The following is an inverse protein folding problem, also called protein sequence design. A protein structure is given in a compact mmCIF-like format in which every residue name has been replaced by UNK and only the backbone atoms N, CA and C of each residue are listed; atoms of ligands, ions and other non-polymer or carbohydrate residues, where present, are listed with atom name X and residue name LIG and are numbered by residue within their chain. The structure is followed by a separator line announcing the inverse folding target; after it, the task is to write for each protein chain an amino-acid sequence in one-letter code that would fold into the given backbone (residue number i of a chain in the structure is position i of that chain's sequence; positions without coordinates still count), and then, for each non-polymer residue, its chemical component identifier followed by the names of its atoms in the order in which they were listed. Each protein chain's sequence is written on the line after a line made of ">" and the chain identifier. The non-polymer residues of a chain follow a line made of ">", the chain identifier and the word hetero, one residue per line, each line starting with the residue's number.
data_IF_660468535707
#
_entry.id   IF_660468535707
#
_cell.length_a   1.000
_cell.length_b   1.000
_cell.length_c   1.000
_cell.angle_alpha   90.00
_cell.angle_beta   90.00
_cell.angle_gamma   90.00
#
_symmetry.space_group_name_H-M   'P 1'
#
loop_
_entity.id
_entity.type
_entity.pdbx_description
1 polymer ?
#
# COMPACT_ATOMS: atom_id res chain seq x y z
N UNK A 1 -21.84 -4.35 52.33
CA UNK A 1 -22.21 -4.59 50.74
C UNK A 1 -21.94 -3.55 49.59
N UNK A 2 -21.97 -1.52 49.90
CA UNK A 2 -21.42 -1.34 48.79
C UNK A 2 -20.47 -1.28 48.47
N UNK A 3 -19.88 -1.47 48.73
CA UNK A 3 -18.04 -1.26 48.11
C UNK A 3 -17.46 -2.27 47.51
N UNK A 4 -18.44 -3.37 47.12
CA UNK A 4 -18.04 -5.24 46.30
C UNK A 4 -18.75 -3.74 44.97
N UNK A 5 -20.13 -3.00 45.12
CA UNK A 5 -20.63 -2.55 43.68
C UNK A 5 -19.98 -1.25 43.23
N UNK A 6 -19.40 -0.68 43.14
CA UNK A 6 -17.83 -0.06 43.30
C UNK A 6 -16.92 -0.51 42.69
N UNK A 7 -16.46 -1.33 43.03
CA UNK A 7 -15.53 -2.51 42.38
C UNK A 7 -15.98 -2.74 41.02
N UNK A 8 -17.20 -3.66 41.14
CA UNK A 8 -17.57 -3.81 40.20
C UNK A 8 -17.49 -3.32 39.07
N UNK A 9 -18.46 -1.87 39.00
CA UNK A 9 -18.56 -0.73 38.26
C UNK A 9 -17.15 -0.01 37.74
N UNK A 10 -15.99 0.01 38.83
CA UNK A 10 -14.98 0.45 37.81
C UNK A 10 -14.06 -0.59 37.29
N UNK A 11 -14.20 -2.02 37.58
CA UNK A 11 -13.74 -3.19 36.34
C UNK A 11 -14.58 -3.22 35.06
N UNK A 12 -15.64 -2.61 35.51
CA UNK A 12 -16.89 -3.04 33.74
C UNK A 12 -16.53 -1.89 33.25
N UNK A 13 -15.84 -0.78 34.11
CA UNK A 13 -15.40 0.42 33.00
C UNK A 13 -13.84 0.39 32.75
N UNK A 14 -12.98 -0.43 32.84
CA UNK A 14 -11.74 -1.03 32.54
C UNK A 14 -12.29 -1.55 31.03
N UNK A 15 -13.22 -2.47 30.74
CA UNK A 15 -13.54 -3.30 29.72
C UNK A 15 -13.54 -2.65 28.56
N UNK A 16 -14.19 -1.77 28.74
CA UNK A 16 -15.00 -0.40 27.84
C UNK A 16 -14.25 0.53 27.51
N UNK A 17 -12.65 0.41 27.53
CA UNK A 17 -11.82 1.06 26.93
C UNK A 17 -11.12 0.41 25.57
N UNK A 18 -11.88 -0.82 25.33
CA UNK A 18 -11.49 -1.85 24.21
C UNK A 18 -11.97 -0.67 23.11
N UNK A 19 -12.28 0.48 23.03
CA UNK A 19 -12.54 1.17 21.69
C UNK A 19 -11.64 1.08 20.70
N UNK A 20 -11.81 0.89 19.44
CA UNK A 20 -12.03 1.22 18.17
C UNK A 20 -10.45 0.86 17.73
N UNK A 21 -9.94 -0.38 17.99
CA UNK A 21 -8.80 -0.09 17.33
C UNK A 21 -8.72 -0.33 15.99
N UNK A 22 -8.46 0.50 15.13
CA UNK A 22 -9.23 0.17 13.34
C UNK A 22 -7.55 -0.65 13.34
N UNK A 23 -7.94 -1.71 12.31
CA UNK A 23 -6.99 -2.68 12.27
C UNK A 23 -6.58 -1.91 10.77
N UNK A 24 -5.15 -2.77 10.92
CA UNK A 24 -4.30 -2.09 9.54
C UNK A 24 -5.19 -2.43 8.63
N UNK A 25 -4.95 -1.98 7.03
CA UNK A 25 -5.62 -2.71 5.90
C UNK A 25 -4.79 -2.44 4.66
N UNK A 26 -4.52 -3.52 4.01
CA UNK A 26 -4.06 -3.92 2.77
C UNK A 26 -4.85 -3.41 2.11
N UNK A 27 -4.38 -2.75 0.99
CA UNK A 27 -5.07 -2.76 -0.07
C UNK A 27 -5.34 -3.13 -1.03
N UNK A 28 -3.70 -3.63 -1.90
CA UNK A 28 -3.42 -3.58 -3.31
C UNK A 28 -4.28 -4.34 -4.04
N UNK A 29 -4.91 -3.46 -4.89
CA UNK A 29 -5.98 -3.79 -6.20
C UNK A 29 -5.51 -3.65 -7.66
N UNK A 30 -5.72 -4.90 -7.93
CA UNK A 30 -5.29 -5.04 -9.36
C UNK A 30 -5.80 -4.03 -10.58
N UNK A 31 -5.72 -3.27 -11.71
CA UNK A 31 -6.04 -2.80 -12.39
C UNK A 31 -5.42 -1.36 -13.24
N UNK A 32 -6.10 -0.39 -13.88
CA UNK A 32 -5.36 0.68 -15.00
C UNK A 32 -5.68 1.69 -14.24
N UNK A 33 -4.13 2.29 -14.07
CA UNK A 33 -3.92 3.97 -13.65
C UNK A 33 -3.24 4.91 -14.75
N UNK A 34 -3.11 5.85 -14.02
CA UNK A 34 -2.72 7.16 -14.98
C UNK A 34 -1.66 7.70 -14.03
N UNK A 35 -0.28 8.11 -14.83
CA UNK A 35 0.86 9.06 -13.79
C UNK A 35 0.17 10.45 -14.33
N UNK A 36 0.76 10.77 -12.98
CA UNK A 36 0.95 12.46 -13.59
C UNK A 36 2.58 12.89 -12.93
N UNK A 37 3.16 13.66 -14.00
CA UNK A 37 4.56 13.68 -14.10
C UNK A 37 4.66 14.92 -13.56
N UNK A 38 5.63 15.20 -12.51
CA UNK A 38 6.07 16.61 -11.58
C UNK A 38 6.80 17.36 -12.17
N UNK A 39 7.86 16.92 -12.98
CA UNK A 39 8.76 17.49 -13.92
C UNK A 39 8.49 17.39 -15.23
N UNK A 40 9.01 18.68 -15.86
CA UNK A 40 8.71 19.20 -16.63
C UNK A 40 7.13 20.13 -17.48
N UNK A 41 7.09 20.98 -18.32
CA UNK A 41 5.98 21.18 -18.49
C UNK A 41 4.98 21.03 -19.54
N UNK A 42 4.95 19.36 -19.76
CA UNK A 42 4.31 19.11 -20.92
C UNK A 42 3.61 18.06 -19.49
N UNK A 43 2.35 18.12 -20.07
CA UNK A 43 0.99 17.20 -18.99
C UNK A 43 1.06 16.01 -20.07
N UNK A 44 1.40 14.98 -19.38
CA UNK A 44 1.97 13.55 -20.00
C UNK A 44 1.30 13.00 -19.32
N UNK A 45 -0.09 12.30 -19.48
CA UNK A 45 -0.83 10.81 -18.75
C UNK A 45 -0.01 9.98 -19.13
N UNK A 46 0.76 9.22 -18.74
CA UNK A 46 1.43 7.37 -19.31
C UNK A 46 0.11 6.41 -18.61
N UNK A 47 -0.13 5.63 -19.22
CA UNK A 47 -1.13 4.29 -18.53
C UNK A 47 0.04 3.28 -17.74
N UNK A 48 -0.65 2.80 -16.46
CA UNK A 48 -0.12 1.69 -15.84
C UNK A 48 -1.57 0.45 -15.62
N UNK A 49 -0.60 -0.78 -15.63
CA UNK A 49 -1.26 -2.23 -14.83
C UNK A 49 -0.54 -2.29 -13.48
N UNK A 50 -1.14 -2.66 -12.71
CA UNK A 50 -0.80 -3.45 -11.20
C UNK A 50 -1.10 -4.49 -11.31
N UNK A 51 -0.78 -5.83 -11.25
CA UNK A 51 -0.89 -6.96 -11.56
C UNK A 51 -0.45 -7.31 -9.61
N UNK A 52 -1.93 -8.15 -9.13
CA UNK A 52 -1.53 -8.68 -7.24
C UNK A 52 -1.88 -9.81 -8.15
N UNK A 53 -0.19 -10.92 -7.35
CA UNK A 53 -0.63 -12.24 -7.53
C UNK A 53 -0.10 -12.58 -6.11
N UNK A 54 -1.11 -13.06 -5.10
CA UNK A 54 -1.03 -14.01 -3.93
C UNK A 54 0.31 -15.16 -4.63
N UNK A 55 1.75 -15.53 -3.90
CA UNK A 55 2.61 -16.43 -3.89
C UNK A 55 2.54 -16.82 -2.83
N UNK A 56 3.71 -18.40 -3.12
CA UNK A 56 4.32 -19.41 -1.67
C UNK A 56 5.15 -18.27 -1.12
N UNK A 57 5.65 -18.80 0.18
CA UNK A 57 6.83 -18.55 0.61
C UNK A 57 8.23 -18.71 0.01
N UNK A 58 8.17 -19.77 -0.68
CA UNK A 58 9.77 -20.53 -1.64
C UNK A 58 9.48 -19.29 -2.70
N UNK A 59 8.53 -18.89 -3.29
CA UNK A 59 8.98 -17.89 -4.57
C UNK A 59 9.11 -16.39 -4.01
N UNK A 60 8.57 -16.34 -3.07
CA UNK A 60 9.03 -14.99 -2.55
C UNK A 60 10.89 -14.80 -1.87
N UNK A 61 10.74 -15.96 -0.79
CA UNK A 61 12.37 -16.05 -0.84
C UNK A 61 13.60 -16.41 -2.08
N UNK A 62 12.49 -16.93 -3.53
CA UNK A 62 13.69 -16.73 -4.47
C UNK A 62 13.69 -15.64 -5.52
N UNK A 63 12.25 -14.57 -5.06
CA UNK A 63 12.60 -13.48 -5.69
C UNK A 63 13.17 -12.57 -5.29
N UNK A 64 14.05 -12.66 -4.16
CA UNK A 64 15.09 -12.01 -3.41
C UNK A 64 14.87 -10.48 -3.09
N UNK A 65 13.14 -9.86 -3.12
CA UNK A 65 12.47 -9.15 -2.56
C UNK A 65 12.23 -8.36 -3.91
N UNK A 66 12.49 -8.86 -5.24
CA UNK A 66 12.10 -8.27 -6.67
C UNK A 66 10.51 -8.50 -6.97
N UNK A 67 10.14 -6.75 -6.55
CA UNK A 67 8.42 -6.80 -6.99
C UNK A 67 7.45 -8.12 -6.21
N UNK A 68 8.02 -8.36 -4.98
CA UNK A 68 7.57 -9.28 -3.68
C UNK A 68 7.15 -8.50 -2.52
N UNK A 69 6.32 -8.41 -1.67
CA UNK A 69 5.86 -7.81 -0.43
C UNK A 69 5.10 -9.15 0.52
N UNK A 70 6.06 -8.76 1.64
CA UNK A 70 4.97 -9.72 2.98
C UNK A 70 4.25 -8.93 3.63
N UNK A 71 2.87 -8.98 2.92
CA UNK A 71 1.53 -8.31 3.75
C UNK A 71 2.18 -8.38 5.28
N UNK A 72 1.76 -6.68 5.65
CA UNK A 72 1.81 -6.27 7.46
C UNK A 72 0.34 -6.72 7.36
N UNK A 73 -0.65 -6.65 6.68
CA UNK A 73 -2.22 -6.98 7.44
C UNK A 73 -2.55 -8.14 7.42
N UNK A 74 -2.45 -9.51 6.83
CA UNK A 74 -2.60 -10.51 6.79
C UNK A 74 -1.83 -11.33 8.00
N UNK A 75 -2.32 -11.85 8.72
CA UNK A 75 -1.34 -12.74 9.78
C UNK A 75 -1.45 -14.02 9.55
N UNK A 76 -1.82 -14.70 8.19
CA UNK A 76 -2.21 -16.08 8.14
C UNK A 76 -0.47 -16.09 7.27
N UNK A 77 -0.28 -17.44 7.16
CA UNK A 77 0.92 -17.91 6.91
C UNK A 77 1.64 -17.95 5.54
N UNK A 78 0.33 -17.25 4.30
CA UNK A 78 0.49 -16.95 2.79
C UNK A 78 0.40 -15.51 2.81
N UNK A 79 0.76 -14.58 3.52
CA UNK A 79 0.99 -13.12 3.05
C UNK A 79 1.57 -12.53 2.12
N UNK A 80 2.35 -13.48 1.08
CA UNK A 80 2.80 -13.22 0.29
C UNK A 80 2.46 -12.72 -0.98
N UNK A 81 2.69 -11.67 -2.01
CA UNK A 81 2.00 -11.17 -2.96
C UNK A 81 3.21 -10.36 -4.01
N UNK A 82 3.45 -10.86 -5.17
CA UNK A 82 3.68 -10.12 -6.22
C UNK A 82 3.52 -9.11 -6.46
N UNK A 83 3.89 -7.76 -6.99
CA UNK A 83 3.48 -6.97 -7.39
C UNK A 83 3.98 -6.32 -8.09
N UNK A 84 3.39 -6.35 -10.08
CA UNK A 84 3.90 -5.79 -10.82
C UNK A 84 3.87 -4.55 -11.63
N UNK A 85 4.08 -3.51 -11.65
CA UNK A 85 3.94 -2.35 -12.89
C UNK A 85 4.33 -2.64 -13.44
N UNK A 86 3.17 -2.60 -14.69
CA UNK A 86 3.13 -2.44 -16.18
C UNK A 86 3.51 -0.88 -16.53
N UNK A 87 4.18 -0.27 -16.77
CA UNK A 87 4.29 0.86 -17.95
C UNK A 87 3.37 0.73 -19.44
N UNK A 88 2.63 1.09 -19.50
CA UNK A 88 2.05 1.30 -20.97
C UNK A 88 2.34 1.83 -22.40
N UNK A 89 3.04 1.59 -23.14
CA UNK A 89 3.24 2.97 -23.67
C UNK A 89 1.91 2.64 -25.65
N UNK A 90 2.25 3.79 -25.95
CA UNK A 90 0.88 4.13 -27.24
C UNK A 90 0.83 2.59 -28.35
N UNK A 91 2.42 1.85 -27.81
CA UNK A 91 2.82 0.76 -28.84
C UNK A 91 1.82 -0.44 -28.17
N UNK A 92 1.31 -0.32 -26.75
CA UNK A 92 1.19 -1.35 -25.61
C UNK A 92 2.47 -2.45 -25.52
N UNK A 93 3.43 -1.74 -25.48
CA UNK A 93 4.69 -2.38 -24.95
C UNK A 93 4.86 -2.34 -23.30
N UNK A 94 4.96 -3.34 -22.89
CA UNK A 94 5.04 -3.11 -21.06
C UNK A 94 6.36 -3.25 -20.27
N UNK A 95 6.58 -2.29 -20.17
CA UNK A 95 8.09 -1.78 -19.22
C UNK A 95 7.37 -1.70 -17.51
N UNK A 96 8.28 -2.63 -16.82
CA UNK A 96 8.25 -3.01 -15.51
C UNK A 96 8.65 -2.34 -14.62
N UNK A 97 7.99 -1.64 -13.67
CA UNK A 97 8.85 -0.72 -12.45
C UNK A 97 9.36 -1.81 -11.53
N UNK A 98 10.56 -1.95 -11.33
CA UNK A 98 11.30 -2.47 -10.04
C UNK A 98 10.93 -1.93 -9.04
N UNK A 99 10.75 -2.96 -8.12
CA UNK A 99 10.56 -2.32 -6.25
C UNK A 99 11.64 -3.76 -5.77
N UNK A 100 12.39 -2.81 -5.01
CA UNK A 100 13.05 -4.07 -4.02
C UNK A 100 13.27 -3.85 -2.49
N UNK A 101 12.70 -5.23 -1.94
CA UNK A 101 12.81 -5.27 -0.38
C UNK A 101 11.17 -4.34 0.21
N UNK A 102 10.06 -4.47 -0.79
CA UNK A 102 9.28 -4.03 -0.04
C UNK A 102 8.61 -4.48 0.90
N UNK A 103 9.12 -2.88 2.37
CA UNK A 103 8.26 -3.08 3.70
C UNK A 103 7.38 -2.06 4.28
N UNK A 104 6.49 -2.40 4.91
CA UNK A 104 5.41 -1.60 5.36
C UNK A 104 6.70 -0.76 6.20
N UNK A 105 6.20 0.42 5.86
CA UNK A 105 7.06 1.88 6.54
C UNK A 105 6.29 2.05 8.10
N UNK A 106 4.98 1.69 8.32
CA UNK A 106 4.84 2.01 9.44
C UNK A 106 4.30 0.76 10.28
N UNK A 107 5.28 -0.37 10.58
CA UNK A 107 4.89 -1.80 10.69
C UNK A 107 3.96 -1.77 12.25
N UNK A 108 4.36 -0.57 13.03
CA UNK A 108 3.86 -0.69 14.37
C UNK A 108 2.42 0.29 14.49
N UNK A 109 2.19 0.60 13.45
CA UNK A 109 0.15 1.63 14.00
C UNK A 109 -0.60 0.43 13.36
N UNK A 110 -1.38 0.37 13.73
CA UNK A 110 -2.54 -0.22 13.51
C UNK A 110 -3.29 1.18 12.89
N UNK A 111 -3.68 2.12 12.84
CA UNK A 111 -4.12 3.50 12.34
C UNK A 111 -4.28 4.17 11.01
N UNK A 112 -2.90 3.47 10.67
CA UNK A 112 -2.30 3.99 9.25
C UNK A 112 -2.97 2.66 8.41
N UNK A 113 -3.43 3.20 7.02
CA UNK A 113 -3.35 2.01 5.92
C UNK A 113 -1.87 1.69 6.07
N UNK A 114 -2.26 -0.30 5.60
CA UNK A 114 -0.22 -1.01 5.09
C UNK A 114 -0.09 0.39 3.89
N UNK A 115 1.17 1.27 3.97
CA UNK A 115 2.15 1.95 2.73
C UNK A 115 3.22 1.64 2.84
N UNK A 116 4.27 0.83 1.88
CA UNK A 116 4.98 0.26 1.42
C UNK A 116 6.14 1.16 0.90
N UNK A 117 7.61 0.86 1.20
CA UNK A 117 8.61 1.66 0.85
C UNK A 117 9.48 0.57 0.35
N UNK A 118 10.40 1.03 -0.47
CA UNK A 118 11.59 -0.09 -1.13
C UNK A 118 12.94 0.74 -0.47
N UNK A 119 13.85 0.27 -0.87
CA UNK A 119 15.43 0.51 -0.16
C UNK A 119 15.73 1.68 -1.11
N UNK A 120 15.46 1.90 -2.36
CA UNK A 120 15.17 3.32 -3.43
C UNK A 120 13.89 3.83 -2.82
N UNK A 121 13.78 4.34 -1.56
CA UNK A 121 12.77 5.28 -1.26
C UNK A 121 11.25 5.42 -2.07
N UNK A 122 10.97 4.71 -3.50
CA UNK A 122 9.99 4.15 -3.51
C UNK A 122 8.56 3.65 -2.65
N UNK A 123 8.10 4.73 -2.87
CA UNK A 123 6.96 3.86 -2.39
C UNK A 123 5.40 3.46 -2.92
N UNK A 124 4.58 2.47 -1.93
CA UNK A 124 3.32 2.09 -2.83
C UNK A 124 2.34 2.45 -1.33
N UNK A 125 1.29 3.04 -1.86
CA UNK A 125 0.41 2.89 -0.82
C UNK A 125 -0.82 3.90 -1.06
N UNK A 126 -1.83 4.24 0.03
CA UNK A 126 -2.89 4.45 -0.26
C UNK A 126 -2.74 6.34 -0.28
N UNK A 127 -3.15 6.80 -1.48
CA UNK A 127 -3.50 8.30 -1.49
C UNK A 127 -4.45 9.08 0.33
N UNK A 128 -3.93 9.99 0.46
CA UNK A 128 -5.00 10.69 1.15
C UNK A 128 -5.30 11.80 0.58
N UNK A 129 -6.40 11.65 0.52
CA UNK A 129 -7.54 13.05 -0.27
C UNK A 129 -7.84 13.84 0.97
N UNK A 130 -7.56 15.24 1.06
CA UNK A 130 -7.93 15.88 2.45
C UNK A 130 -9.69 16.12 2.44
N UNK A 131 -10.24 15.52 2.41
CA UNK A 131 -11.73 15.30 2.22
C UNK A 131 -12.07 14.43 3.33
N UNK A 132 -11.09 13.80 4.06
CA UNK A 132 -11.33 13.08 5.32
C UNK A 132 -11.37 11.58 5.05
N UNK A 133 -12.00 11.45 4.00
CA UNK A 133 -12.53 9.43 3.31
C UNK A 133 -11.49 9.03 2.69
N UNK A 134 -10.73 8.09 3.09
CA UNK A 134 -9.89 7.12 2.73
C UNK A 134 -10.96 6.83 1.08
N UNK A 135 -10.74 7.11 0.19
CA UNK A 135 -11.02 6.91 -1.02
C UNK A 135 -9.97 5.88 -1.08
N UNK A 136 -10.48 4.12 -2.36
CA UNK A 136 -9.17 3.08 -2.85
C UNK A 136 -8.46 4.25 -3.72
N UNK A 137 -8.02 5.03 -3.56
CA UNK A 137 -6.88 6.06 -3.93
C UNK A 137 -5.19 5.27 -3.96
N UNK A 138 -4.44 5.09 -4.18
CA UNK A 138 -3.65 5.13 -4.26
C UNK A 138 -2.23 6.07 -5.13
N UNK A 139 -1.36 6.00 -4.26
CA UNK A 139 -0.29 6.54 -4.89
C UNK A 139 1.00 5.89 -4.60
N UNK A 140 1.73 5.70 -6.23
CA UNK A 140 3.24 5.71 -6.49
C UNK A 140 4.16 6.43 -6.23
N UNK A 141 5.13 6.89 -5.63
CA UNK A 141 6.23 7.54 -5.95
C UNK A 141 7.02 6.57 -6.45
N UNK A 142 7.49 6.39 -7.85
CA UNK A 142 8.51 5.88 -8.22
C UNK A 142 9.67 7.28 -8.74
N UNK A 143 10.53 6.80 -8.53
CA UNK A 143 12.03 7.54 -9.29
C UNK A 143 12.75 6.59 -9.97
N UNK A 144 12.59 7.23 -11.59
CA UNK A 144 12.84 6.12 -12.71
C UNK A 144 14.50 6.11 -12.79
N UNK A 145 14.54 4.92 -12.91
CA UNK A 145 16.27 5.42 -12.99
C UNK A 145 16.93 5.60 -13.99
N UNK A 146 16.24 5.63 -15.35
CA UNK A 146 16.71 6.22 -16.36
C UNK A 146 16.94 7.23 -16.50
N UNK A 147 15.77 8.00 -16.61
CA UNK A 147 15.28 9.75 -16.00
C UNK A 147 15.53 10.18 -15.08
N UNK A 148 15.39 9.85 -13.81
CA UNK A 148 15.75 10.10 -12.41
C UNK A 148 14.31 11.04 -12.17
N UNK A 149 13.21 10.76 -13.22
CA UNK A 149 12.16 11.29 -12.78
C UNK A 149 11.14 10.93 -11.76
N UNK A 150 10.41 11.71 -10.41
CA UNK A 150 9.53 11.39 -9.79
C UNK A 150 8.21 11.26 -10.59
N UNK A 151 7.63 9.92 -10.60
CA UNK A 151 6.70 9.76 -11.15
C UNK A 151 5.48 9.63 -9.72
N UNK A 152 4.26 10.39 -9.99
CA UNK A 152 3.00 10.02 -8.87
C UNK A 152 2.01 9.55 -9.78
N UNK A 153 1.64 8.26 -9.63
CA UNK A 153 1.20 7.38 -9.89
C UNK A 153 -0.59 7.33 -9.38
N UNK A 154 -1.39 8.11 -9.47
CA UNK A 154 -2.93 8.38 -8.84
C UNK A 154 -3.99 7.22 -9.65
N UNK A 155 -4.96 6.99 -8.68
CA UNK A 155 -5.56 6.16 -8.52
C UNK A 155 -7.06 6.84 -8.92
N UNK A 156 -7.58 6.75 -10.37
CA UNK A 156 -9.28 7.48 -10.49
C UNK A 156 -10.22 5.87 -10.25
N UNK A 157 -11.02 6.62 -9.30
CA UNK A 157 -12.12 4.83 -9.04
C UNK A 157 -12.56 5.01 -10.61
N UNK A 158 -12.34 3.64 -11.08
CA UNK A 158 -13.12 3.73 -12.62
C UNK A 158 -14.14 3.12 -12.39
N UNK A 159 -15.24 3.70 -12.76
CA UNK A 159 -16.50 3.47 -12.67
C UNK A 159 -16.94 2.63 -13.88
#
# INVERSE_FOLDING_TARGET
>A
MKKIVILIVLLCSFISLSSCVGHKRNHFVEGFFHSIRVNDESEGVDEYYLEVKAIDYDTYVLSDGLNTVKDSVLKEPNCYFQITFYKIDEENIKTILNFYNLVDNYPNTKAVPANYIDENKNTIGPLYIETGEYHQIYSIKYKDEITGDILYIDFDEVN
#
